data_IF_985478110178
#
_entry.id   IF_985478110178
#
_cell.length_a   1.000
_cell.length_b   1.000
_cell.length_c   1.000
_cell.angle_alpha   90.00
_cell.angle_beta   90.00
_cell.angle_gamma   90.00
#
_symmetry.space_group_name_H-M   'P 1'
#
loop_
_entity.id
_entity.type
_entity.pdbx_description
1 polymer ?
#
# COMPACT_ATOMS: atom_id res chain seq x y z
N UNK A 1 18.63 8.07 5.51
CA UNK A 1 19.73 8.22 4.50
C UNK A 1 18.97 8.80 3.26
N UNK A 2 18.01 8.52 2.77
CA UNK A 2 17.28 8.92 1.64
C UNK A 2 16.27 10.20 1.42
N UNK A 3 15.69 10.65 2.89
CA UNK A 3 15.04 11.66 3.33
C UNK A 3 14.81 12.61 2.69
N UNK A 4 16.58 13.33 2.52
CA UNK A 4 16.23 14.58 1.37
C UNK A 4 16.07 14.67 0.22
N UNK A 5 16.29 13.85 -0.37
CA UNK A 5 16.40 12.60 -1.51
C UNK A 5 15.21 12.98 -2.35
N UNK A 6 14.14 12.23 -1.60
CA UNK A 6 12.58 11.75 -1.43
C UNK A 6 11.89 12.99 -1.09
N UNK A 7 12.20 13.66 -0.52
CA UNK A 7 11.07 15.41 -0.05
C UNK A 7 11.66 16.07 -1.61
N UNK A 8 12.99 16.05 -2.27
CA UNK A 8 12.77 17.10 -2.88
C UNK A 8 11.97 16.14 -4.35
N UNK A 9 11.70 14.58 -4.11
CA UNK A 9 11.07 14.59 -5.94
C UNK A 9 9.69 14.55 -5.39
N UNK A 10 9.32 14.41 -3.73
CA UNK A 10 7.84 14.67 -3.68
C UNK A 10 7.54 16.26 -3.90
N UNK A 11 8.48 17.42 -3.40
CA UNK A 11 7.96 18.84 -3.65
C UNK A 11 8.42 19.29 -5.47
N UNK A 12 9.05 18.54 -6.07
CA UNK A 12 9.11 18.01 -7.69
C UNK A 12 7.66 18.11 -8.18
N UNK A 13 7.16 16.85 -7.40
CA UNK A 13 6.14 16.14 -8.03
C UNK A 13 4.86 17.00 -8.23
N UNK A 14 4.60 17.33 -6.86
CA UNK A 14 3.32 17.83 -6.55
C UNK A 14 3.11 19.33 -5.91
N UNK A 15 4.55 19.81 -6.32
CA UNK A 15 4.32 21.11 -5.58
C UNK A 15 4.26 22.03 -4.39
N UNK A 16 4.28 20.72 -3.40
CA UNK A 16 4.62 21.29 -1.90
C UNK A 16 5.13 21.97 -1.54
N UNK A 17 5.40 22.39 -0.89
CA UNK A 17 6.62 23.07 -0.13
C UNK A 17 7.63 22.07 0.51
N UNK A 18 8.98 22.44 0.33
CA UNK A 18 10.38 21.70 0.82
C UNK A 18 9.79 21.40 2.13
N UNK A 19 9.62 22.15 2.59
CA UNK A 19 9.50 22.36 4.28
C UNK A 19 7.94 21.10 4.74
N UNK A 20 7.49 20.59 4.24
CA UNK A 20 6.21 19.90 4.29
C UNK A 20 6.56 18.81 3.73
N UNK A 21 7.35 18.29 2.61
CA UNK A 21 8.21 17.27 1.94
C UNK A 21 8.62 16.70 3.09
N UNK A 22 9.86 17.46 4.07
CA UNK A 22 10.74 17.07 4.66
C UNK A 22 10.11 16.32 6.05
N UNK A 23 8.99 16.98 6.02
CA UNK A 23 8.32 16.12 7.76
C UNK A 23 7.72 15.13 7.17
N UNK A 24 6.95 15.24 6.29
CA UNK A 24 6.17 14.16 5.63
C UNK A 24 7.18 12.91 4.87
N UNK A 25 7.82 13.05 4.23
CA UNK A 25 8.65 11.68 3.65
C UNK A 25 9.73 11.76 4.22
N UNK A 26 10.79 12.68 4.96
CA UNK A 26 11.97 12.38 5.55
C UNK A 26 12.05 11.68 7.09
N UNK A 27 10.33 11.89 7.90
CA UNK A 27 10.51 11.90 9.24
C UNK A 27 9.42 11.01 9.34
N UNK A 28 8.11 10.90 8.60
CA UNK A 28 7.01 10.17 8.67
C UNK A 28 7.17 9.03 8.41
N UNK A 29 7.86 8.69 7.08
CA UNK A 29 7.50 7.60 6.25
C UNK A 29 8.03 6.14 6.42
N UNK A 30 9.63 6.94 7.07
CA UNK A 30 10.64 5.82 7.68
C UNK A 30 10.12 5.21 8.88
N UNK A 31 9.27 5.97 9.81
CA UNK A 31 9.03 5.99 11.03
C UNK A 31 7.76 4.67 10.50
N UNK A 32 6.97 4.87 9.60
CA UNK A 32 6.22 3.45 9.57
C UNK A 32 6.43 2.45 8.97
N UNK A 33 7.62 2.29 8.10
CA UNK A 33 8.33 1.33 8.28
C UNK A 33 9.32 0.62 9.16
N UNK A 34 9.69 1.08 9.82
CA UNK A 34 9.54 0.99 11.11
C UNK A 34 8.73 0.35 12.13
N UNK A 35 7.78 0.86 11.89
CA UNK A 35 6.61 0.20 13.07
C UNK A 35 6.13 -0.87 13.05
N UNK A 36 5.74 -1.03 11.58
CA UNK A 36 5.51 -1.96 10.45
C UNK A 36 6.44 -3.39 11.13
N UNK A 37 7.51 -3.20 10.78
CA UNK A 37 8.64 -3.77 10.72
C UNK A 37 9.19 -4.29 12.23
N UNK A 38 8.66 -3.82 13.42
CA UNK A 38 8.76 -3.71 14.58
C UNK A 38 7.32 -4.37 14.91
N UNK A 39 6.40 -4.43 14.19
CA UNK A 39 5.31 -4.76 14.58
C UNK A 39 4.90 -7.04 14.63
N UNK A 40 5.82 -7.07 13.52
CA UNK A 40 5.73 -8.44 13.09
C UNK A 40 5.91 -9.54 13.84
N UNK A 41 6.58 -9.80 14.68
CA UNK A 41 6.74 -10.71 15.77
C UNK A 41 5.96 -10.47 17.30
N UNK A 42 4.91 -9.23 16.84
CA UNK A 42 3.88 -9.43 18.23
C UNK A 42 2.20 -9.19 17.69
N UNK A 43 1.95 -10.01 16.22
CA UNK A 43 0.80 -9.81 16.06
C UNK A 43 0.55 -11.33 16.14
N UNK A 44 0.02 -12.13 16.58
CA UNK A 44 -0.02 -13.24 17.54
C UNK A 44 -1.32 -14.05 16.98
N UNK A 45 -1.27 -15.44 16.80
CA UNK A 45 -2.46 -16.35 16.39
C UNK A 45 -3.36 -16.42 17.93
N UNK A 46 -4.14 -16.95 17.61
CA UNK A 46 -5.13 -17.68 18.33
C UNK A 46 -5.49 -18.88 18.64
N UNK A 47 -5.75 -19.32 20.11
CA UNK A 47 -6.40 -20.45 20.01
C UNK A 47 -8.10 -20.65 20.17
N UNK A 48 -9.05 -20.95 19.56
CA UNK A 48 -9.96 -21.02 20.03
C UNK A 48 -10.80 -22.10 20.92
N UNK A 49 -12.09 -21.21 21.42
CA UNK A 49 -12.82 -22.84 22.35
C UNK A 49 -12.84 -23.89 21.84
N UNK A 50 -12.64 -24.77 22.40
CA UNK A 50 -13.20 -26.40 21.61
C UNK A 50 -13.26 -27.01 22.88
N UNK A 51 -14.04 -28.22 22.88
CA UNK A 51 -14.01 -29.38 23.78
C UNK A 51 -12.58 -29.71 23.97
N UNK A 52 -12.50 -30.79 25.35
CA UNK A 52 -10.89 -30.73 25.60
C UNK A 52 -10.60 -31.53 24.40
N UNK A 53 -10.94 -32.52 23.89
CA UNK A 53 -10.35 -33.17 22.75
C UNK A 53 -10.36 -32.80 21.82
N UNK A 54 -10.67 -31.33 21.30
CA UNK A 54 -10.12 -30.41 20.41
C UNK A 54 -9.03 -29.56 20.35
N UNK A 55 -8.06 -29.10 19.53
CA UNK A 55 -7.83 -27.82 19.18
C UNK A 55 -7.92 -27.26 18.28
N UNK A 56 -7.64 -25.61 18.58
CA UNK A 56 -8.39 -25.38 16.87
C UNK A 56 -7.32 -23.90 17.66
N UNK A 57 -6.54 -23.69 15.95
CA UNK A 57 -5.77 -22.79 15.89
C UNK A 57 -6.03 -22.19 14.85
N UNK A 58 -6.27 -20.90 15.33
CA UNK A 58 -6.43 -19.32 14.23
C UNK A 58 -4.79 -18.74 13.73
N UNK A 59 -4.50 -18.86 12.59
CA UNK A 59 -2.89 -18.77 12.27
C UNK A 59 -3.52 -17.39 11.47
N UNK A 60 -2.87 -16.62 11.35
CA UNK A 60 -2.55 -15.66 9.83
C UNK A 60 -1.46 -16.00 9.37
N UNK A 61 -1.53 -15.85 7.75
CA UNK A 61 -1.39 -15.94 6.37
C UNK A 61 -1.27 -14.91 5.84
N UNK A 62 -0.12 -14.98 5.09
CA UNK A 62 -0.26 -13.68 3.50
C UNK A 62 -1.38 -13.99 3.04
N UNK A 63 -2.09 -12.62 2.72
CA UNK A 63 -3.37 -13.11 1.78
C UNK A 63 -2.70 -13.22 -0.22
N UNK A 64 -1.32 -12.86 0.03
CA UNK A 64 -0.94 -12.74 -1.95
C UNK A 64 -0.69 -11.87 -2.02
N UNK A 65 -0.85 -11.53 -3.48
CA UNK A 65 -0.67 -10.43 -3.90
C UNK A 65 -1.97 -8.95 -3.57
N UNK A 66 -1.28 -8.23 -3.24
CA UNK A 66 -1.78 -6.70 -2.72
C UNK A 66 -1.26 -5.53 -4.23
N UNK A 67 -2.59 -5.12 -4.42
CA UNK A 67 -2.44 -3.96 -5.22
C UNK A 67 -2.79 -2.95 -4.87
N UNK A 68 -2.09 -1.64 -4.59
CA UNK A 68 -2.31 -0.14 -3.74
C UNK A 68 -2.06 0.63 -4.96
N UNK A 69 -3.70 1.80 -4.76
CA UNK A 69 -3.40 2.15 -5.79
C UNK A 69 -3.66 4.04 -4.98
N UNK A 70 -3.11 4.75 -5.28
CA UNK A 70 -2.49 5.82 -4.45
C UNK A 70 -3.06 6.68 -5.03
N UNK A 71 -3.42 8.48 -4.63
CA UNK A 71 -3.61 9.57 -5.31
C UNK A 71 -2.47 10.29 -5.25
N UNK A 72 -2.49 11.83 -6.07
CA UNK A 72 -1.68 12.62 -6.14
C UNK A 72 -1.16 13.28 -4.96
N UNK A 73 -2.33 13.56 -4.23
CA UNK A 73 -2.14 14.73 -3.14
C UNK A 73 -0.88 14.60 -1.55
N UNK A 74 -0.66 12.95 -1.52
CA UNK A 74 0.56 12.62 -0.52
C UNK A 74 0.68 11.17 -1.09
N UNK A 75 1.79 11.53 -2.18
CA UNK A 75 2.29 10.31 -3.02
C UNK A 75 3.15 8.84 -2.03
N UNK A 76 4.00 9.53 -1.30
CA UNK A 76 4.60 8.71 -0.89
C UNK A 76 3.47 8.28 0.52
N UNK A 77 3.11 9.04 1.31
CA UNK A 77 2.50 8.69 2.32
C UNK A 77 1.82 7.47 1.91
N UNK A 78 0.68 7.70 1.28
CA UNK A 78 -0.66 7.18 0.70
C UNK A 78 0.40 5.35 0.27
N UNK A 79 1.40 5.61 -0.44
CA UNK A 79 2.27 4.50 -0.95
C UNK A 79 2.76 3.63 0.24
N UNK A 80 3.63 4.46 1.03
CA UNK A 80 3.76 3.49 2.58
C UNK A 80 2.54 3.33 2.90
N UNK A 81 1.47 3.47 3.36
CA UNK A 81 1.06 3.10 4.15
C UNK A 81 -0.13 2.18 3.52
N UNK A 82 0.19 1.63 2.28
CA UNK A 82 -0.25 0.26 1.99
C UNK A 82 1.33 -0.79 1.51
N UNK A 83 2.47 0.07 1.19
CA UNK A 83 3.33 -1.07 0.99
C UNK A 83 3.98 -1.86 2.72
N UNK A 84 3.68 -1.07 3.84
CA UNK A 84 4.52 -1.05 5.08
C UNK A 84 3.68 -2.48 5.58
N UNK A 85 1.98 -2.23 5.95
CA UNK A 85 1.63 -3.48 6.40
C UNK A 85 1.40 -4.56 5.52
N UNK A 86 1.68 -4.82 4.06
CA UNK A 86 1.18 -5.62 3.70
C UNK A 86 2.97 -6.46 3.19
N UNK A 87 3.98 -5.61 3.53
CA UNK A 87 5.37 -6.47 3.43
C UNK A 87 5.22 -6.87 4.93
N UNK A 88 5.54 -6.34 5.97
CA UNK A 88 4.89 -6.70 6.63
C UNK A 88 4.21 -8.18 7.34
N UNK A 89 2.89 -8.22 6.50
CA UNK A 89 2.05 -9.49 6.41
C UNK A 89 2.74 -10.56 5.27
N UNK A 90 3.80 -9.82 5.15
CA UNK A 90 4.75 -11.42 4.09
C UNK A 90 3.93 -11.36 2.93
N UNK A 91 3.17 -10.11 2.13
CA UNK A 91 2.49 -10.11 0.81
C UNK A 91 3.60 -9.57 -0.41
N UNK A 92 3.37 -9.84 -1.26
CA UNK A 92 3.80 -9.19 -2.40
C UNK A 92 2.89 -7.88 -2.98
N UNK A 93 3.23 -6.88 -3.27
CA UNK A 93 3.30 -5.80 -3.30
C UNK A 93 3.33 -5.31 -5.01
N UNK A 94 2.32 -4.55 -5.47
CA UNK A 94 2.45 -3.72 -6.52
C UNK A 94 1.60 -2.21 -6.11
N UNK A 95 2.01 -1.30 -6.34
CA UNK A 95 1.71 0.04 -6.09
C UNK A 95 1.93 1.23 -7.16
N UNK A 96 0.52 1.23 -7.70
CA UNK A 96 0.06 2.36 -9.08
C UNK A 96 -0.09 3.47 -8.12
N UNK A 97 1.24 4.56 -8.62
CA UNK A 97 0.47 6.00 -8.05
C UNK A 97 0.19 6.33 -9.18
N UNK A 98 -0.24 7.97 -8.58
CA UNK A 98 -0.87 8.76 -9.73
C UNK A 98 -0.37 9.12 -10.81
N UNK A 99 -0.83 9.13 -11.84
CA UNK A 99 -0.05 9.55 -13.01
C UNK A 99 1.02 10.66 -12.82
N UNK A 100 0.53 11.98 -12.35
CA UNK A 100 1.42 13.17 -12.39
C UNK A 100 2.19 13.10 -11.25
N UNK A 101 2.58 12.06 -10.04
CA UNK A 101 3.23 12.59 -9.06
C UNK A 101 3.75 10.71 -8.19
N UNK A 102 4.36 10.10 -9.37
CA UNK A 102 4.91 8.61 -9.68
C UNK A 102 6.53 8.31 -8.73
N UNK A 103 7.63 9.83 -8.89
CA UNK A 103 8.21 9.36 -8.70
C UNK A 103 9.13 8.99 -7.09
N UNK A 104 8.24 9.82 -6.07
CA UNK A 104 8.66 8.85 -5.12
C UNK A 104 8.78 7.63 -4.96
N UNK A 105 7.46 7.02 -5.11
CA UNK A 105 6.88 5.55 -5.12
C UNK A 105 8.35 5.07 -5.97
N UNK A 106 8.57 5.22 -7.10
CA UNK A 106 9.50 4.25 -8.18
C UNK A 106 10.80 4.07 -7.24
N UNK A 107 11.02 5.42 -6.57
CA UNK A 107 12.52 5.52 -5.78
C UNK A 107 12.41 4.74 -4.41
N UNK A 108 11.15 4.73 -3.81
CA UNK A 108 11.20 4.21 -2.56
C UNK A 108 11.39 2.49 -3.12
N UNK A 109 11.09 1.79 -4.05
CA UNK A 109 11.35 0.61 -4.93
C UNK A 109 12.53 0.55 -5.17
N UNK A 110 13.08 1.03 -5.68
CA UNK A 110 14.51 1.23 -5.76
C UNK A 110 15.24 0.98 -4.36
N UNK A 111 14.83 1.81 -3.15
CA UNK A 111 15.78 1.78 -2.07
C UNK A 111 15.04 0.70 -1.48
N UNK A 112 13.99 0.10 -1.58
CA UNK A 112 13.98 -1.35 -1.24
C UNK A 112 14.88 -2.21 -1.37
N UNK A 113 14.70 -2.31 -2.64
CA UNK A 113 16.06 -3.53 -3.48
C UNK A 113 17.08 -3.10 -3.07
N UNK A 114 18.24 -1.82 -2.84
CA UNK A 114 19.12 -1.82 -2.34
C UNK A 114 19.23 -2.28 -1.04
N UNK A 115 17.95 -2.28 0.01
CA UNK A 115 17.87 -2.86 1.39
C UNK A 115 17.52 -4.31 1.78
N UNK A 116 17.49 -5.19 0.26
CA UNK A 116 17.19 -6.36 0.31
C UNK A 116 15.80 -6.98 0.15
N UNK A 117 15.31 -6.25 0.00
CA UNK A 117 13.77 -6.97 -0.51
C UNK A 117 13.80 -7.88 -1.96
N UNK A 118 13.47 -8.73 -1.79
CA UNK A 118 13.80 -10.03 -2.60
C UNK A 118 13.00 -9.13 -4.20
N UNK A 119 13.52 -9.15 -5.49
CA UNK A 119 13.08 -9.26 -6.89
C UNK A 119 11.35 -9.81 -7.02
N UNK A 120 10.23 -8.98 -7.44
CA UNK A 120 8.92 -9.01 -7.61
C UNK A 120 8.40 -9.60 -6.60
N UNK A 121 8.71 -8.48 -5.37
CA UNK A 121 8.13 -8.24 -3.83
C UNK A 121 7.34 -7.57 -3.56
N UNK A 122 8.25 -5.88 -4.04
CA UNK A 122 7.87 -4.53 -3.99
C UNK A 122 7.58 -3.86 -5.60
N UNK A 123 6.63 -4.25 -5.88
CA UNK A 123 6.66 -3.27 -7.58
C UNK A 123 6.29 -2.04 -7.94
N UNK A 124 6.52 -0.84 -8.54
CA UNK A 124 5.96 0.11 -9.00
C UNK A 124 5.42 -0.24 -10.04
N UNK A 125 4.48 0.24 -10.65
CA UNK A 125 3.54 0.04 -11.84
C UNK A 125 3.01 1.37 -12.43
N UNK A 126 3.77 2.71 -12.79
CA UNK A 126 2.96 3.55 -13.24
C UNK A 126 2.20 3.75 -14.49
N UNK A 127 1.21 4.57 -14.50
CA UNK A 127 0.20 4.19 -15.47
C UNK A 127 -1.41 5.15 -15.00
N UNK A 128 -2.31 5.09 -16.49
CA UNK A 128 -3.31 5.47 -16.10
C UNK A 128 -4.15 4.92 -15.38
N UNK A 129 -5.98 5.30 -15.65
CA UNK A 129 -6.78 4.72 -15.03
C UNK A 129 -6.83 3.05 -16.05
N UNK A 130 -6.12 3.19 -16.98
CA UNK A 130 -6.38 1.58 -17.37
C UNK A 130 -5.51 0.51 -16.94
N UNK A 131 -4.22 0.93 -16.13
CA UNK A 131 -3.63 -0.25 -15.39
C UNK A 131 -4.39 -0.17 -14.29
N UNK A 132 -5.40 0.86 -13.66
CA UNK A 132 -5.33 0.64 -12.33
C UNK A 132 -7.02 -0.19 -12.68
N UNK A 133 -7.83 -0.52 -13.90
CA UNK A 133 -8.67 -1.05 -14.10
C UNK A 133 -8.18 -2.84 -14.37
N UNK A 134 -6.47 -2.89 -14.68
CA UNK A 134 -6.08 -4.13 -15.25
C UNK A 134 -5.95 -4.63 -13.42
N UNK A 135 -5.25 -4.00 -13.06
CA UNK A 135 -4.84 -4.40 -11.74
C UNK A 135 -6.25 -5.14 -10.65
N UNK A 136 -7.41 -4.26 -10.73
CA UNK A 136 -8.38 -4.09 -9.86
C UNK A 136 -9.20 -5.75 -10.85
N UNK A 137 -9.32 -6.01 -11.89
CA UNK A 137 -9.66 -7.14 -12.49
C UNK A 137 -8.45 -8.39 -13.12
N UNK A 138 -7.45 -8.54 -12.45
CA UNK A 138 -6.48 -9.35 -12.57
C UNK A 138 -6.82 -10.52 -11.85
N UNK A 139 -6.68 -11.74 -12.08
CA UNK A 139 -7.69 -12.91 -10.96
C UNK A 139 -6.61 -13.35 -9.93
N UNK A 140 -4.90 -12.91 -10.18
CA UNK A 140 -3.77 -13.04 -9.64
C UNK A 140 -3.65 -12.22 -8.69
N UNK A 141 -4.36 -11.06 -9.21
CA UNK A 141 -4.52 -9.76 -7.49
C UNK A 141 -5.42 -10.64 -6.37
N UNK A 142 -5.14 -10.93 -5.28
CA UNK A 142 -5.81 -11.05 -4.05
C UNK A 142 -6.36 -9.89 -3.09
N UNK A 143 -5.86 -8.87 -3.30
CA UNK A 143 -6.86 -7.67 -2.49
C UNK A 143 -6.06 -6.40 -3.12
N UNK A 144 -7.11 -5.11 -3.34
CA UNK A 144 -6.82 -4.04 -3.50
C UNK A 144 -6.83 -3.21 -2.51
N UNK A 145 -6.39 -2.39 -2.14
CA UNK A 145 -6.32 -1.32 -1.36
C UNK A 145 -6.02 0.26 -2.23
N UNK A 146 -7.28 0.46 -2.18
CA UNK A 146 -7.35 2.52 -3.24
C UNK A 146 -7.66 3.11 -2.05
N UNK A 147 -6.60 4.39 -2.48
CA UNK A 147 -7.30 6.13 -1.96
C UNK A 147 -7.79 6.83 -3.42
N UNK A 148 -8.94 7.45 -2.91
CA UNK A 148 -8.68 8.48 -4.07
C UNK A 148 -10.38 8.94 -4.27
N UNK A 149 -10.60 9.14 -5.55
CA UNK A 149 -11.85 9.41 -5.50
C UNK A 149 -13.36 8.43 -5.12
N UNK A 150 -14.62 8.94 -4.34
CA UNK A 150 -15.29 7.81 -4.47
C UNK A 150 -15.91 7.05 -5.86
N UNK A 151 -16.01 7.87 -6.78
CA UNK A 151 -16.05 7.70 -8.27
C UNK A 151 -15.13 6.05 -8.60
N UNK A 152 -14.13 6.38 -8.51
CA UNK A 152 -12.92 5.30 -9.15
C UNK A 152 -13.19 4.41 -8.11
N UNK A 153 -13.36 4.70 -6.31
CA UNK A 153 -13.80 3.65 -5.66
C UNK A 153 -14.84 2.64 -5.97
N UNK A 154 -15.92 3.02 -6.88
CA UNK A 154 -17.00 2.32 -7.11
C UNK A 154 -16.59 1.58 -7.93
N UNK A 155 -15.59 1.67 -8.87
CA UNK A 155 -15.13 0.47 -10.32
C UNK A 155 -14.18 -0.21 -9.15
N UNK A 156 -13.32 -0.10 -8.66
CA UNK A 156 -12.85 -1.49 -7.88
C UNK A 156 -13.70 -2.24 -7.20
N UNK A 157 -14.86 -1.77 -6.76
CA UNK A 157 -15.37 -2.50 -6.24
C UNK A 157 -16.45 -3.53 -7.43
N UNK A 158 -16.65 -2.54 -8.32
CA UNK A 158 -17.06 -3.59 -9.41
C UNK A 158 -16.01 -4.66 -10.48
N UNK A 159 -14.85 -3.89 -10.65
CA UNK A 159 -13.84 -4.98 -11.03
C UNK A 159 -13.75 -6.22 -10.23
N UNK A 160 -13.80 -5.83 -9.41
CA UNK A 160 -13.25 -6.97 -8.03
C UNK A 160 -14.46 -8.24 -8.22
N UNK A 161 -15.94 -7.45 -8.28
CA UNK A 161 -16.95 -8.56 -8.90
C UNK A 161 -17.26 -9.19 -10.23
N UNK A 162 -16.62 -8.43 -11.20
CA UNK A 162 -16.64 -8.96 -12.37
C UNK A 162 -15.64 -9.75 -12.50
N UNK A 163 -14.39 -10.40 -11.51
CA UNK A 163 -12.81 -10.95 -11.33
C UNK A 163 -12.95 -12.58 -10.77
N UNK A 164 -12.23 -11.80 -9.63
CA UNK A 164 -12.40 -13.04 -8.27
C UNK A 164 -12.59 -13.00 -7.30
N UNK A 165 -13.62 -11.97 -7.01
CA UNK A 165 -14.27 -11.37 -5.78
C UNK A 165 -13.43 -10.61 -4.42
N UNK A 166 -12.12 -10.54 -5.20
CA UNK A 166 -11.17 -9.84 -4.10
C UNK A 166 -11.39 -9.11 -3.27
N UNK A 167 -11.09 -9.09 -1.85
CA UNK A 167 -11.73 -7.42 -1.21
C UNK A 167 -10.85 -6.77 -1.48
N UNK A 168 -12.07 -5.39 -1.31
CA UNK A 168 -11.42 -4.02 -1.81
C UNK A 168 -11.42 -3.03 -0.52
N UNK A 169 -10.46 -2.57 0.12
CA UNK A 169 -10.54 -1.68 0.94
C UNK A 169 -10.11 -0.49 0.31
N UNK A 170 -11.28 0.68 1.05
CA UNK A 170 -11.42 1.84 0.52
C UNK A 170 -11.51 2.70 0.92
N UNK A 171 -10.38 4.05 0.59
CA UNK A 171 -9.97 5.30 1.51
C UNK A 171 -10.85 6.26 1.09
N UNK A 172 -11.63 6.89 0.66
CA UNK A 172 -12.65 8.07 -0.03
C UNK A 172 -12.53 9.48 0.54
N UNK A 173 -12.68 10.05 -0.09
CA UNK A 173 -13.21 11.76 -0.10
C UNK A 173 -14.84 11.44 0.88
N UNK A 174 -14.79 12.67 1.35
CA UNK A 174 -15.86 12.87 2.52
C UNK A 174 -15.92 14.49 3.11
N UNK A 175 -17.06 14.08 3.90
CA UNK A 175 -17.14 15.21 4.98
C UNK A 175 -17.50 14.69 6.53
N UNK A 176 -16.63 15.46 7.27
CA UNK A 176 -16.36 14.83 8.92
C UNK A 176 -18.09 15.61 9.43
N UNK A 177 -18.62 14.99 9.74
CA UNK A 177 -20.17 15.06 10.42
C UNK A 177 -19.32 16.31 12.28
N UNK A 178 -20.30 17.32 11.96
CA UNK A 178 -20.12 17.74 13.27
C UNK A 178 -21.03 17.31 13.90
#
# INVERSE_FOLDING_TARGET
>A
KHGDENSVLESVDTGKLITDCINEVANDAPMHFQWYGELIDKVFGKVGPTEPSITSLIVKEPIGVVAGIVPWNFPLMMAVWKMAPALAAGCSVIIKPAEDTPLTAIRVAQIGKEAGIPDGVLNVLPGYGDVGEALGRHKDVDAVSFTGSTEVGGYFLKYASESNLKPVALEMGGKSPF
#
